data_IF_954082183565
#
_entry.id   IF_954082183565
#
_cell.length_a   1.000
_cell.length_b   1.000
_cell.length_c   1.000
_cell.angle_alpha   90.00
_cell.angle_beta   90.00
_cell.angle_gamma   90.00
#
_symmetry.space_group_name_H-M   'P 1'
#
loop_
_entity.id
_entity.type
_entity.pdbx_description
1 polymer ?
#
# COMPACT_ATOMS: atom_id res chain seq x y z
N UNK A 1 19.46 7.37 7.24
CA UNK A 1 18.85 7.65 6.12
C UNK A 1 18.21 6.47 5.77
N UNK A 2 16.41 6.34 6.44
CA UNK A 2 15.56 5.95 5.60
C UNK A 2 15.41 6.13 4.37
N UNK A 3 15.64 5.16 3.53
CA UNK A 3 15.73 5.39 2.22
C UNK A 3 14.66 5.76 1.75
N UNK A 4 14.80 6.65 0.66
CA UNK A 4 13.64 7.34 0.04
C UNK A 4 12.59 6.00 -0.78
N UNK A 5 13.03 5.23 -0.88
CA UNK A 5 11.92 3.89 -1.83
C UNK A 5 11.37 3.48 -0.37
N UNK A 6 11.45 3.29 0.85
CA UNK A 6 10.38 3.04 2.22
C UNK A 6 9.23 3.69 1.79
N UNK A 7 9.38 5.19 1.90
CA UNK A 7 8.66 6.17 1.58
C UNK A 7 7.87 6.27 0.49
N UNK A 8 8.36 5.69 -0.64
CA UNK A 8 7.96 5.76 -1.86
C UNK A 8 6.59 4.39 -1.88
N UNK A 9 7.56 3.20 -1.16
CA UNK A 9 6.09 2.21 -1.16
C UNK A 9 5.41 2.53 -0.79
N UNK A 10 5.41 3.55 0.57
CA UNK A 10 4.03 4.07 1.15
C UNK A 10 3.27 4.88 0.81
N UNK A 11 3.67 6.24 -0.26
CA UNK A 11 3.51 6.82 -1.27
C UNK A 11 2.30 5.71 -2.34
N UNK A 12 3.25 4.74 -3.05
CA UNK A 12 2.66 3.86 -3.79
C UNK A 12 1.24 3.07 -3.19
N UNK A 13 0.98 2.57 -2.18
CA UNK A 13 -0.14 1.78 -1.59
C UNK A 13 -1.04 3.51 -1.28
N UNK A 14 -1.10 4.25 -0.67
CA UNK A 14 -1.60 5.23 -0.81
C UNK A 14 -1.92 5.96 -1.95
N UNK A 15 -1.80 5.46 -3.21
CA UNK A 15 -2.24 6.26 -4.53
C UNK A 15 -2.90 4.62 -5.03
N UNK A 16 -2.56 4.05 -4.94
CA UNK A 16 -3.59 2.31 -4.88
C UNK A 16 -5.00 2.53 -4.55
N UNK A 17 -4.95 4.02 -3.36
CA UNK A 17 -6.69 3.79 -3.20
C UNK A 17 -7.54 4.64 -3.95
N UNK A 18 -7.06 5.81 -4.47
CA UNK A 18 -7.39 6.61 -5.64
C UNK A 18 -7.37 5.87 -6.54
N UNK A 19 -7.12 5.10 -7.12
CA UNK A 19 -7.35 4.09 -8.50
C UNK A 19 -8.56 3.44 -8.42
N UNK A 20 -8.90 3.55 -7.05
CA UNK A 20 -10.36 1.84 -6.82
C UNK A 20 -11.38 2.74 -6.56
N UNK A 21 -11.73 3.62 -6.10
CA UNK A 21 -12.75 4.77 -6.36
C UNK A 21 -13.65 4.82 -7.89
N UNK A 22 -13.15 4.53 -8.80
CA UNK A 22 -14.08 4.42 -10.32
C UNK A 22 -14.54 3.61 -10.66
N UNK A 23 -15.43 3.19 -10.41
CA UNK A 23 -16.40 2.18 -11.16
C UNK A 23 -17.22 2.58 -12.42
N UNK A 24 -16.51 1.64 -13.94
CA UNK A 24 -17.12 2.17 -14.90
C UNK A 24 -17.53 0.33 -16.09
N UNK A 25 -18.50 -0.22 -15.45
CA UNK A 25 -20.14 -0.90 -16.39
C UNK A 25 -19.14 -1.61 -17.02
N UNK A 26 -19.64 -2.88 -17.17
CA UNK A 26 -19.61 -4.00 -18.06
C UNK A 26 -18.00 -5.30 -18.05
N UNK A 27 -17.25 -4.91 -16.85
CA UNK A 27 -16.33 -6.20 -16.88
C UNK A 27 -16.19 -6.33 -15.01
N UNK A 28 -17.82 -6.29 -14.38
CA UNK A 28 -17.71 -6.46 -13.19
C UNK A 28 -17.04 -7.30 -12.38
N UNK A 29 -16.83 -8.66 -12.89
CA UNK A 29 -16.25 -9.94 -12.26
C UNK A 29 -14.75 -9.67 -12.55
N UNK A 30 -14.36 -8.99 -13.70
CA UNK A 30 -12.90 -8.55 -13.89
C UNK A 30 -12.83 -7.85 -12.15
N UNK A 31 -13.21 -6.71 -12.76
CA UNK A 31 -13.07 -5.55 -11.88
C UNK A 31 -12.99 -5.75 -10.29
N UNK A 32 -14.03 -6.82 -10.24
CA UNK A 32 -14.22 -7.12 -8.79
C UNK A 32 -13.38 -7.96 -8.23
N UNK A 33 -12.58 -9.01 -9.05
CA UNK A 33 -11.53 -9.89 -8.64
C UNK A 33 -10.68 -9.03 -8.67
N UNK A 34 -9.96 -8.34 -9.53
CA UNK A 34 -8.88 -7.67 -9.20
C UNK A 34 -8.66 -6.47 -8.18
N UNK A 35 -9.74 -5.86 -7.95
CA UNK A 35 -10.01 -5.12 -6.39
C UNK A 35 -10.26 -5.62 -5.27
N UNK A 36 -10.43 -6.87 -5.58
CA UNK A 36 -10.23 -7.67 -4.01
C UNK A 36 -8.52 -7.78 -3.78
N UNK A 37 -7.92 -8.50 -5.28
CA UNK A 37 -7.02 -8.73 -4.92
C UNK A 37 -5.80 -7.61 -4.00
N UNK A 38 -6.53 -6.59 -4.95
CA UNK A 38 -5.54 -5.01 -4.33
C UNK A 38 -6.19 -4.70 -3.19
N UNK A 39 -7.36 -4.85 -3.02
CA UNK A 39 -7.93 -4.47 -1.11
C UNK A 39 -7.10 -5.51 -0.21
N UNK A 40 -6.95 -6.63 -0.51
CA UNK A 40 -6.51 -7.79 0.11
C UNK A 40 -5.00 -7.76 0.47
N UNK A 41 -3.93 -7.30 -0.66
CA UNK A 41 -2.79 -6.66 -0.45
C UNK A 41 -2.54 -5.41 0.34
N UNK A 42 -3.40 -4.58 -0.13
CA UNK A 42 -3.15 -2.97 0.86
C UNK A 42 -3.78 -3.59 2.42
N UNK A 43 -4.58 -4.46 2.99
CA UNK A 43 -4.83 -4.72 4.12
C UNK A 43 -3.53 -5.51 4.78
N UNK A 44 -3.14 -6.31 3.89
CA UNK A 44 -1.88 -7.55 4.64
C UNK A 44 -0.84 -6.29 4.44
N UNK A 45 -0.69 -5.09 3.78
CA UNK A 45 0.88 -4.07 4.30
C UNK A 45 0.23 -3.11 5.43
N UNK A 46 -0.99 -2.83 5.43
CA UNK A 46 -1.63 -2.59 6.90
C UNK A 46 -1.17 -2.89 8.27
N UNK A 47 -0.91 -4.14 7.77
CA UNK A 47 -1.57 -5.15 8.97
C UNK A 47 0.24 -5.50 9.20
N UNK A 48 1.23 -5.66 8.11
CA UNK A 48 2.47 -5.64 8.63
C UNK A 48 2.83 -4.20 9.26
N UNK A 49 2.14 -3.12 8.63
CA UNK A 49 3.06 -1.58 9.33
C UNK A 49 2.60 -1.45 10.82
N UNK A 50 1.42 -2.12 10.73
CA UNK A 50 0.84 -1.84 12.55
C UNK A 50 1.74 -2.59 12.95
N UNK A 51 2.24 -4.00 12.52
CA UNK A 51 2.90 -5.04 13.69
C UNK A 51 4.37 -4.33 14.00
N UNK A 52 4.84 -3.59 13.17
CA UNK A 52 6.20 -2.97 13.33
C UNK A 52 6.36 -1.58 13.58
N UNK A 53 5.26 -0.71 13.87
CA UNK A 53 5.11 0.59 14.49
C UNK A 53 4.89 0.07 15.88
N UNK A 54 4.21 -0.90 15.88
CA UNK A 54 3.62 -1.57 17.45
C UNK A 54 5.26 -1.66 18.23
N UNK A 55 5.80 -2.27 17.43
CA UNK A 55 6.92 -2.44 17.99
C UNK A 55 8.04 -1.26 18.10
N UNK A 56 8.02 -0.33 17.50
CA UNK A 56 8.50 1.07 17.42
C UNK A 56 7.92 1.87 18.58
N UNK A 57 6.79 1.89 18.86
CA UNK A 57 6.10 2.13 19.87
C UNK A 57 6.42 2.34 21.21
N UNK A 58 6.19 0.35 21.26
CA UNK A 58 7.07 -0.04 22.68
C UNK A 58 8.16 -0.01 22.79
N UNK A 59 8.99 0.00 21.91
CA UNK A 59 10.51 0.51 22.81
C UNK A 59 10.94 2.09 22.37
N UNK A 60 10.06 3.03 22.11
CA UNK A 60 10.26 4.30 22.12
C UNK A 60 9.25 4.61 23.91
N UNK A 61 8.15 4.01 24.34
CA UNK A 61 7.56 4.28 25.26
C UNK A 61 8.82 3.89 26.91
N UNK A 62 9.84 2.98 26.49
CA UNK A 62 10.56 2.32 27.25
C UNK A 62 11.93 3.24 27.74
N UNK A 63 11.91 3.55 26.21
CA UNK A 63 13.69 4.61 26.50
C UNK A 63 13.12 6.14 27.43
N UNK A 64 12.06 6.53 26.49
CA UNK A 64 11.79 7.75 26.13
C UNK A 64 10.66 8.06 27.52
N UNK A 65 11.79 9.53 28.17
CA UNK A 65 10.77 10.16 29.31
C UNK A 65 9.68 10.43 28.83
N UNK A 66 8.57 10.17 30.04
CA UNK A 66 7.20 9.92 29.73
C UNK A 66 6.73 11.47 29.14
N UNK A 67 7.49 12.63 29.81
CA UNK A 67 7.24 13.64 29.28
C UNK A 67 7.91 14.17 27.80
N UNK A 68 8.79 13.41 27.02
CA UNK A 68 8.71 13.16 25.69
C UNK A 68 8.19 14.09 24.55
N UNK A 69 8.41 14.81 23.73
CA UNK A 69 7.40 15.69 23.16
C UNK A 69 8.05 15.29 21.51
N UNK A 70 7.78 14.12 21.18
CA UNK A 70 7.76 13.81 19.66
C UNK A 70 6.55 14.07 18.86
N UNK A 71 6.48 14.43 17.73
CA UNK A 71 5.67 14.22 17.05
C UNK A 71 5.33 12.81 16.74
N UNK A 72 6.27 12.66 15.42
CA UNK A 72 6.30 10.92 15.07
C UNK A 72 5.81 9.86 16.00
N UNK A 73 6.15 9.75 17.39
CA UNK A 73 5.55 9.19 17.95
C UNK A 73 4.03 9.29 18.48
N UNK A 74 3.66 10.17 18.13
CA UNK A 74 2.18 10.39 18.81
C UNK A 74 1.55 10.01 17.25
N UNK A 75 2.14 10.76 16.31
CA UNK A 75 1.11 9.74 14.68
C UNK A 75 1.03 8.68 15.01
N UNK A 76 2.35 7.91 15.32
CA UNK A 76 2.51 6.52 14.56
C UNK A 76 1.01 5.50 15.66
N UNK A 77 1.01 6.29 16.88
CA UNK A 77 0.04 5.77 17.94
C UNK A 77 -1.09 6.02 17.63
N UNK A 78 -1.83 7.30 16.91
CA UNK A 78 -2.79 7.75 16.77
C UNK A 78 -3.02 6.60 15.03
N UNK A 79 -2.30 6.70 14.46
CA UNK A 79 -2.39 5.60 13.49
C UNK A 79 -2.30 4.22 13.14
N UNK A 80 -1.79 3.49 14.69
CA UNK A 80 -1.85 2.39 15.31
C UNK A 80 -3.33 2.33 15.95
N UNK A 81 -3.88 3.02 16.37
CA UNK A 81 -4.96 3.57 16.92
C UNK A 81 -6.07 3.41 15.65
N UNK A 82 -6.09 3.82 14.77
CA UNK A 82 -7.16 3.82 13.78
C UNK A 82 -6.82 2.31 13.08
N UNK A 83 -6.03 1.93 12.84
CA UNK A 83 -6.44 0.36 12.58
C UNK A 83 -6.67 -0.17 13.31
N UNK A 84 -6.23 -0.21 14.75
CA UNK A 84 -6.89 -1.46 15.67
C UNK A 84 -8.62 -1.27 15.32
N UNK A 85 -9.31 0.09 15.20
CA UNK A 85 -10.64 0.17 15.04
C UNK A 85 -11.00 -0.66 13.58
N UNK A 86 -10.50 -0.51 12.84
CA UNK A 86 -10.43 -1.42 11.42
C UNK A 86 -10.80 -2.75 11.04
N UNK A 87 -11.67 -3.49 11.58
CA UNK A 87 -12.20 -4.57 10.79
C UNK A 87 -12.04 -4.74 9.15
N UNK A 88 -11.05 -5.48 9.35
CA UNK A 88 -9.93 -5.72 8.01
C UNK A 88 -11.05 -6.81 7.11
N UNK A 89 -12.08 -7.47 7.77
CA UNK A 89 -12.48 -8.54 7.40
C UNK A 89 -14.19 -7.90 6.49
N UNK A 90 -14.36 -6.91 6.76
CA UNK A 90 -15.18 -5.51 6.50
C UNK A 90 -15.03 -4.53 5.39
N UNK A 91 -15.04 -5.10 4.58
CA UNK A 91 -15.03 -4.19 3.38
C UNK A 91 -15.08 -2.77 3.08
N UNK A 92 -16.13 -2.85 3.84
CA UNK A 92 -17.49 -1.36 3.82
C UNK A 92 -16.03 -0.07 4.93
N UNK A 93 -15.37 -0.26 5.80
CA UNK A 93 -14.66 0.22 6.38
C UNK A 93 -13.43 0.92 5.42
N UNK A 94 -13.68 0.94 4.39
CA UNK A 94 -12.88 1.57 3.24
C UNK A 94 -12.69 2.91 3.67
N UNK A 95 -13.31 3.92 4.03
CA UNK A 95 -13.77 5.41 4.40
C UNK A 95 -12.88 5.54 5.53
N UNK A 96 -12.24 4.31 6.33
CA UNK A 96 -11.65 4.54 8.14
C UNK A 96 -9.78 4.43 7.67
N UNK A 97 -10.15 4.36 6.43
CA UNK A 97 -8.27 3.64 6.04
C UNK A 97 -8.21 4.79 5.34
N UNK A 98 -9.26 5.89 5.00
CA UNK A 98 -8.34 6.49 4.08
C UNK A 98 -8.07 7.63 5.16
N UNK A 99 -8.95 7.90 6.65
CA UNK A 99 -8.21 8.54 7.82
C UNK A 99 -6.90 8.21 7.93
N UNK A 100 -6.67 6.95 7.97
CA UNK A 100 -5.27 5.97 8.67
C UNK A 100 -4.04 6.37 7.52
N UNK A 101 -4.55 6.70 6.27
CA UNK A 101 -3.12 6.84 5.31
C UNK A 101 -3.07 7.99 5.34
N UNK A 102 -4.02 9.72 6.02
CA UNK A 102 -3.65 10.91 5.63
C UNK A 102 -2.67 10.55 7.06
N UNK A 103 -3.03 9.91 8.25
CA UNK A 103 -1.79 10.10 9.71
C UNK A 103 -0.70 9.42 9.13
N UNK A 104 -0.71 8.14 7.86
CA UNK A 104 0.44 7.64 7.26
C UNK A 104 1.09 8.92 6.91
N UNK A 105 0.59 9.62 5.54
CA UNK A 105 1.26 10.95 4.97
C UNK A 105 2.07 12.00 6.04
N UNK A 106 0.94 11.88 6.77
CA UNK A 106 1.62 13.65 8.07
C UNK A 106 3.01 12.76 8.74
N UNK A 107 3.17 11.26 9.12
CA UNK A 107 4.28 10.61 9.28
C UNK A 107 5.47 10.37 8.58
N UNK A 108 5.05 10.63 7.25
CA UNK A 108 6.13 10.17 6.10
C UNK A 108 6.85 11.57 5.90
N UNK A 109 5.73 12.67 6.05
CA UNK A 109 6.12 14.26 5.63
C UNK A 109 7.30 14.70 7.15
N UNK A 110 7.14 14.40 8.30
CA UNK A 110 7.73 14.87 9.19
C UNK A 110 9.07 14.09 9.46
N UNK A 111 9.06 12.67 9.18
CA UNK A 111 10.60 11.93 9.15
C UNK A 111 11.09 12.16 7.52
N UNK A 112 10.79 12.34 6.81
CA UNK A 112 11.54 13.09 5.69
C UNK A 112 12.04 14.06 5.74
N UNK A 113 11.51 15.21 6.76
CA UNK A 113 12.28 16.77 7.17
C UNK A 113 13.97 16.41 7.40
N UNK A 114 14.37 17.29 7.08
CA UNK A 114 16.27 17.25 6.98
C UNK A 114 16.65 17.82 8.79
N UNK A 115 15.61 18.22 9.76
CA UNK A 115 16.18 18.92 10.98
C UNK A 115 14.37 18.31 11.63
N UNK A 116 15.28 16.83 12.55
CA UNK A 116 13.73 16.61 13.56
C UNK A 116 13.75 17.95 14.32
N UNK A 117 12.51 17.90 14.87
CA UNK A 117 12.25 19.03 15.42
C UNK A 117 12.44 18.46 17.46
N UNK A 118 12.33 17.41 17.56
CA UNK A 118 12.65 17.10 19.09
C UNK A 118 13.79 15.47 19.30
N UNK A 119 14.73 15.46 19.95
CA UNK A 119 15.40 13.90 20.14
C UNK A 119 14.50 13.02 20.10
N UNK A 120 13.55 13.06 20.89
CA UNK A 120 12.19 12.02 20.91
C UNK A 120 11.63 11.42 19.40
N UNK A 121 11.79 12.50 18.50
CA UNK A 121 11.14 12.01 16.81
C UNK A 121 12.69 11.22 16.98
N UNK A 122 13.65 12.09 16.62
CA UNK A 122 15.33 11.38 16.40
C UNK A 122 15.05 10.01 16.63
N UNK A 123 15.33 9.53 17.85
CA UNK A 123 15.01 8.31 18.34
C UNK A 123 13.99 7.27 18.20
N UNK A 124 12.98 7.54 17.77
CA UNK A 124 11.94 6.64 17.01
C UNK A 124 11.76 6.22 15.41
N UNK A 125 12.68 7.41 14.95
CA UNK A 125 13.05 6.75 13.39
C UNK A 125 14.48 5.79 13.68
N UNK A 126 15.22 6.25 14.70
CA UNK A 126 16.43 4.97 14.70
C UNK A 126 15.69 3.93 15.29
N UNK A 127 14.40 3.59 16.21
CA UNK A 127 13.87 2.84 16.28
C UNK A 127 13.27 1.78 15.17
N UNK A 128 12.37 2.44 14.38
CA UNK A 128 12.08 2.32 13.17
C UNK A 128 13.18 1.79 12.00
N UNK A 129 14.14 2.51 11.77
CA UNK A 129 15.51 1.81 11.55
C UNK A 129 15.88 1.03 11.70
N UNK A 130 16.10 0.40 12.73
CA UNK A 130 16.94 -1.22 13.93
C UNK A 130 15.69 -1.99 13.61
N UNK A 131 14.59 -1.90 13.59
CA UNK A 131 13.09 -2.94 13.97
C UNK A 131 13.05 -3.55 12.37
N UNK A 132 14.10 -3.32 11.19
CA UNK A 132 13.82 -3.95 10.09
C UNK A 132 13.02 -3.18 8.71
N UNK A 133 12.98 -1.62 8.53
CA UNK A 133 12.49 -0.85 7.76
C UNK A 133 12.92 -1.84 6.76
N UNK A 134 14.34 -2.12 6.14
CA UNK A 134 14.85 -2.97 4.71
C UNK A 134 13.70 -4.26 4.81
N UNK A 135 13.44 -5.44 5.77
CA UNK A 135 13.05 -5.83 5.89
C UNK A 135 11.23 -6.40 5.45
N UNK A 136 10.77 -4.92 6.01
CA UNK A 136 9.28 -4.56 5.65
C UNK A 136 9.39 -4.05 4.34
N UNK A 137 10.29 -3.27 3.93
CA UNK A 137 10.28 -2.71 2.17
C UNK A 137 10.12 -4.08 1.61
N UNK A 138 11.08 -4.84 1.79
CA UNK A 138 11.10 -6.60 1.02
C UNK A 138 10.11 -6.61 0.82
N UNK A 139 9.23 -7.42 2.61
CA UNK A 139 7.87 -8.06 2.18
C UNK A 139 6.89 -6.65 1.71
N UNK A 140 6.71 -5.84 1.48
CA UNK A 140 6.03 -5.13 1.29
C UNK A 140 6.20 -5.26 -0.62
N UNK A 141 7.05 -4.98 -0.90
CA UNK A 141 7.68 -5.15 -2.30
C UNK A 141 6.92 -6.63 -2.90
N UNK A 142 7.29 -7.68 -2.22
CA UNK A 142 7.26 -9.31 -2.54
C UNK A 142 5.89 -9.61 -2.93
N UNK A 143 5.20 -8.53 -2.07
CA UNK A 143 3.54 -8.66 -1.65
C UNK A 143 2.93 -8.43 -3.06
N UNK A 144 3.70 -6.75 -3.36
CA UNK A 144 3.28 -5.80 -4.58
C UNK A 144 3.17 -7.04 -5.83
N UNK A 145 4.26 -7.33 -6.01
CA UNK A 145 5.14 -8.44 -7.08
C UNK A 145 4.50 -9.31 -6.75
N UNK A 146 3.61 -10.58 -5.91
CA UNK A 146 2.84 -11.81 -5.61
C UNK A 146 1.33 -11.10 -6.31
N UNK A 147 0.85 -10.32 -5.94
CA UNK A 147 -0.46 -9.14 -6.54
C UNK A 147 -0.52 -9.22 -7.53
N UNK A 148 0.52 -8.38 -8.02
CA UNK A 148 0.31 -8.34 -9.64
C UNK A 148 0.23 -8.92 -10.26
N UNK A 149 1.18 -10.26 -9.72
CA UNK A 149 1.31 -11.90 -10.72
C UNK A 149 0.04 -12.68 -10.65
N UNK A 150 -1.03 -12.14 -9.59
CA UNK A 150 -2.50 -12.76 -9.50
C UNK A 150 -3.06 -12.26 -9.89
N UNK A 151 -3.07 -10.85 -10.28
CA UNK A 151 -4.12 -9.80 -10.60
C UNK A 151 -3.59 -10.70 -12.81
N UNK A 152 -2.48 -10.63 -12.68
CA UNK A 152 -2.11 -10.86 -14.27
C UNK A 152 -2.89 -12.35 -14.82
N UNK A 153 -2.61 -14.02 -13.83
CA UNK A 153 -3.21 -14.75 -14.18
C UNK A 153 -4.49 -14.18 -14.28
N UNK A 154 -5.21 -13.98 -13.50
CA UNK A 154 -6.88 -13.47 -13.19
C UNK A 154 -7.21 -12.80 -14.71
N UNK A 155 -6.30 -11.82 -15.11
CA UNK A 155 -7.09 -11.09 -16.87
C UNK A 155 -6.38 -12.18 -17.65
N UNK A 156 -5.83 -12.88 -17.95
CA UNK A 156 -4.98 -14.39 -18.62
C UNK A 156 -6.10 -14.75 -18.91
N UNK A 157 -6.83 -15.24 -17.49
CA UNK A 157 -7.82 -16.45 -17.47
C UNK A 157 -8.93 -15.49 -17.83
N UNK A 158 -9.55 -14.81 -17.43
CA UNK A 158 -10.38 -14.27 -18.38
C UNK A 158 -10.56 -13.96 -19.55
N UNK A 159 -9.36 -13.48 -19.92
CA UNK A 159 -9.16 -13.19 -21.64
C UNK A 159 -9.39 -15.06 -22.36
N UNK A 160 -9.12 -15.21 -21.91
CA UNK A 160 -8.76 -17.04 -22.39
C UNK A 160 -10.33 -17.56 -22.69
N UNK A 161 -10.74 -17.09 -22.15
CA UNK A 161 -12.38 -17.53 -22.14
C UNK A 161 -13.35 -16.84 -23.65
N UNK A 162 -12.30 -16.07 -23.93
CA UNK A 162 -12.74 -14.95 -25.33
C UNK A 162 -12.58 -15.41 -26.71
N UNK A 163 -13.66 -15.56 -27.27
CA UNK A 163 -13.01 -16.04 -29.03
C UNK A 163 -12.73 -14.81 -29.47
N UNK A 164 -11.84 -15.79 -30.95
CA UNK A 164 -11.09 -14.81 -31.38
C UNK A 164 -11.49 -13.13 -32.19
N UNK A 165 -12.67 -13.56 -32.62
CA UNK A 165 -13.71 -12.19 -32.87
C UNK A 165 -13.85 -11.56 -31.45
N UNK A 166 -14.10 -11.98 -29.98
CA UNK A 166 -14.33 -10.95 -29.34
C UNK A 166 -13.05 -10.00 -28.47
N UNK A 167 -11.46 -11.03 -29.00
CA UNK A 167 -10.03 -10.65 -28.73
C UNK A 167 -9.93 -9.92 -29.54
N UNK A 168 -10.76 -9.59 -31.08
CA UNK A 168 -10.48 -8.40 -31.87
C UNK A 168 -11.21 -7.24 -31.66
N UNK A 169 -12.34 -7.29 -31.45
CA UNK A 169 -13.29 -6.31 -30.75
C UNK A 169 -12.69 -5.35 -29.52
N UNK A 170 -11.91 -6.68 -28.93
CA UNK A 170 -11.62 -5.65 -27.67
C UNK A 170 -10.00 -5.29 -27.74
N UNK A 171 -9.26 -5.20 -28.94
CA UNK A 171 -7.76 -5.37 -28.88
C UNK A 171 -7.07 -3.82 -28.18
N UNK A 172 -8.07 -3.13 -27.93
CA UNK A 172 -7.48 -1.82 -26.86
C UNK A 172 -7.11 -2.71 -25.13
N UNK A 173 -7.84 -3.53 -24.50
CA UNK A 173 -7.82 -4.21 -23.56
C UNK A 173 -6.78 -5.10 -23.53
N UNK A 174 -6.69 -5.78 -24.79
CA UNK A 174 -5.80 -6.66 -25.24
C UNK A 174 -4.59 -6.13 -25.36
N UNK A 175 -3.76 -5.27 -25.58
CA UNK A 175 -2.72 -3.93 -25.67
C UNK A 175 -2.44 -3.76 -24.52
N UNK A 176 -3.14 -3.12 -23.76
CA UNK A 176 -3.29 -2.90 -21.89
C UNK A 176 -2.68 -3.79 -21.22
N UNK A 177 -3.64 -5.12 -21.50
CA UNK A 177 -2.85 -6.05 -21.04
C UNK A 177 -1.54 -6.55 -21.07
N UNK A 178 -1.14 -6.59 -22.68
CA UNK A 178 0.12 -7.08 -22.89
C UNK A 178 1.09 -6.11 -22.36
N UNK A 179 1.17 -4.82 -22.11
CA UNK A 179 1.57 -3.82 -21.73
C UNK A 179 1.94 -4.06 -20.00
N UNK A 180 0.88 -4.31 -19.28
CA UNK A 180 0.89 -5.13 -18.16
C UNK A 180 1.73 -5.79 -17.76
N UNK A 181 1.39 -6.94 -18.27
CA UNK A 181 2.00 -8.18 -18.13
C UNK A 181 3.76 -8.42 -18.35
N UNK A 182 4.14 -7.59 -19.63
CA UNK A 182 5.30 -7.34 -19.66
C UNK A 182 6.13 -6.43 -19.28
N UNK A 183 5.48 -5.38 -18.59
CA UNK A 183 6.43 -4.77 -17.29
C UNK A 183 7.27 -5.57 -16.51
N UNK A 184 8.73 -5.01 -15.67
CA UNK A 184 8.97 -6.08 -15.22
C UNK A 184 9.53 -5.03 -13.81
N UNK A 185 9.71 -3.61 -14.28
CA UNK A 185 9.58 -3.01 -12.88
C UNK A 185 7.84 -2.79 -12.25
N UNK A 186 8.24 -3.37 -10.48
CA UNK A 186 7.10 -3.55 -9.70
C UNK A 186 6.25 -2.34 -9.77
N UNK A 187 6.26 -0.96 -9.65
CA UNK A 187 5.96 0.28 -9.53
C UNK A 187 5.41 0.83 -11.02
N UNK A 188 5.94 0.28 -12.03
CA UNK A 188 5.58 1.08 -13.43
C UNK A 188 4.69 -0.36 -13.67
N UNK A 189 4.50 -1.52 -13.14
CA UNK A 189 3.66 -2.29 -13.41
C UNK A 189 2.16 -2.00 -12.42
N UNK A 190 2.51 -1.63 -11.91
CA UNK A 190 1.04 -0.89 -10.62
C UNK A 190 0.60 0.16 -11.46
N UNK A 191 1.39 1.05 -11.87
CA UNK A 191 1.12 2.35 -12.72
C UNK A 191 -0.09 1.99 -14.17
N UNK A 192 0.80 1.12 -14.51
CA UNK A 192 -0.01 -0.02 -15.74
C UNK A 192 -1.37 -0.16 -15.37
N UNK A 193 -1.36 -0.81 -14.57
CA UNK A 193 -2.71 -1.29 -13.62
C UNK A 193 -3.60 -0.43 -13.62
N UNK A 194 -3.49 0.55 -12.62
CA UNK A 194 -4.20 1.44 -12.33
C UNK A 194 -4.63 2.83 -13.42
N UNK A 195 -3.95 2.47 -14.10
CA UNK A 195 -4.59 3.53 -16.02
C UNK A 195 -5.27 2.34 -16.98
N UNK A 196 -5.36 0.63 -16.60
CA UNK A 196 -5.82 0.18 -17.55
C UNK A 196 -7.42 -0.30 -17.61
N UNK A 197 -8.13 -0.51 -18.23
CA UNK A 197 -9.43 -0.91 -17.87
C UNK A 197 -9.94 -2.21 -17.15
N UNK A 198 -9.04 -2.49 -16.63
CA UNK A 198 -9.06 -4.03 -15.60
C UNK A 198 -10.12 -3.36 -14.46
N UNK A 199 -9.38 -2.22 -13.78
CA UNK A 199 -10.47 -1.28 -12.77
C UNK A 199 -10.98 -0.25 -13.53
#
# INVERSE_FOLDING_TARGET
>A
MASRLTWTFLVAVAALQLSLAAPLINKWQLQFEVSNELFQMVTDAMEQLRHVFQLVIDEAELILPPNSKGHILRELKDFVAALDTLDFDDSFELNRLEDALEELESIISIAGSKEFESEADEVVVQLFIQHGVEDLEQILERNLETTLKIVEQKVEKYMSTWSDSRLARNAAMVKQFNDFKNEKDVYEKLDKLTNSDFI
#
